data_IF_459954954060
#
_entry.id   IF_459954954060
#
_cell.length_a   1.000
_cell.length_b   1.000
_cell.length_c   1.000
_cell.angle_alpha   90.00
_cell.angle_beta   90.00
_cell.angle_gamma   90.00
#
_symmetry.space_group_name_H-M   'P 1'
#
loop_
_entity.id
_entity.type
_entity.pdbx_description
1 polymer ?
#
# COMPACT_ATOMS: atom_id res chain seq x y z
N UNK A 1 -8.56 37.10 -29.05
CA UNK A 1 -9.78 36.93 -28.43
C UNK A 1 -9.41 37.66 -26.71
N UNK A 2 -10.41 38.44 -26.46
CA UNK A 2 -10.11 39.47 -25.16
C UNK A 2 -11.01 38.58 -24.53
N UNK A 3 -11.48 37.55 -24.35
CA UNK A 3 -12.49 36.88 -23.48
C UNK A 3 -11.14 35.71 -22.82
N UNK A 4 -12.06 36.02 -21.34
CA UNK A 4 -11.82 34.29 -20.91
C UNK A 4 -12.59 33.41 -22.04
N UNK A 5 -11.49 31.86 -22.29
CA UNK A 5 -12.09 30.30 -22.65
C UNK A 5 -11.84 29.67 -21.72
N UNK A 6 -13.26 29.37 -21.07
CA UNK A 6 -12.34 28.01 -20.34
C UNK A 6 -13.43 26.58 -20.39
N UNK A 7 -12.93 25.73 -20.99
CA UNK A 7 -13.27 24.65 -20.98
C UNK A 7 -12.87 23.28 -20.24
N UNK A 8 -14.27 22.73 -19.46
CA UNK A 8 -13.70 21.80 -18.05
C UNK A 8 -14.04 20.44 -18.98
N UNK A 9 -13.61 19.23 -18.53
CA UNK A 9 -14.04 17.78 -19.26
C UNK A 9 -14.21 17.14 -17.36
N UNK A 10 -14.77 16.41 -17.48
CA UNK A 10 -15.10 15.15 -15.89
C UNK A 10 -15.25 14.25 -16.39
N UNK A 11 -14.90 12.63 -16.40
CA UNK A 11 -15.31 11.49 -16.32
C UNK A 11 -15.32 10.93 -15.26
N UNK A 12 -16.09 9.65 -15.01
CA UNK A 12 -15.97 8.90 -13.82
C UNK A 12 -16.53 7.32 -14.27
N UNK A 13 -15.42 5.98 -13.69
CA UNK A 13 -15.94 4.99 -14.18
C UNK A 13 -16.17 3.67 -12.86
N UNK A 14 -17.19 3.37 -13.05
CA UNK A 14 -17.41 2.11 -11.42
C UNK A 14 -17.35 1.07 -12.44
N UNK A 15 -16.51 0.18 -11.43
CA UNK A 15 -16.26 -1.32 -12.20
C UNK A 15 -16.51 -2.15 -10.92
N UNK A 16 -17.71 -3.20 -11.11
CA UNK A 16 -18.04 -4.36 -10.52
C UNK A 16 -17.81 -5.70 -11.08
N UNK A 17 -17.30 -6.42 -10.79
CA UNK A 17 -16.81 -7.66 -11.45
C UNK A 17 -16.72 -8.73 -10.39
N UNK A 18 -17.22 -9.89 -10.13
CA UNK A 18 -17.85 -11.05 -9.52
C UNK A 18 -17.55 -12.39 -10.67
N UNK A 19 -16.72 -13.65 -9.74
CA UNK A 19 -15.90 -14.80 -10.17
C UNK A 19 -17.20 -15.33 -10.16
N UNK A 20 -17.79 -15.72 -11.45
CA UNK A 20 -18.89 -16.58 -11.56
C UNK A 20 -18.48 -18.15 -11.16
N UNK A 21 -17.62 -18.66 -11.55
CA UNK A 21 -17.55 -19.72 -11.35
C UNK A 21 -16.10 -19.98 -11.36
N UNK A 22 -15.30 -21.35 -10.91
CA UNK A 22 -14.05 -21.78 -11.07
C UNK A 22 -13.95 -22.78 -11.61
N UNK A 23 -12.27 -23.70 -12.08
CA UNK A 23 -12.22 -24.71 -12.89
C UNK A 23 -12.77 -26.11 -11.81
N UNK A 24 -13.07 -26.91 -12.25
CA UNK A 24 -13.10 -28.34 -11.62
C UNK A 24 -14.38 -28.27 -10.13
N UNK A 25 -15.16 -27.33 -10.06
CA UNK A 25 -16.27 -26.94 -9.35
C UNK A 25 -16.08 -26.88 -7.70
N UNK A 26 -14.53 -25.99 -8.07
CA UNK A 26 -14.32 -25.42 -6.48
C UNK A 26 -15.05 -24.01 -6.53
N UNK A 27 -15.17 -23.52 -5.16
CA UNK A 27 -15.92 -22.38 -4.41
C UNK A 27 -14.87 -21.46 -4.18
N UNK A 28 -13.52 -21.40 -3.88
CA UNK A 28 -12.62 -21.01 -3.69
C UNK A 28 -10.88 -21.58 -3.92
N UNK A 29 -10.16 -20.75 -3.97
CA UNK A 29 -8.74 -21.02 -4.39
C UNK A 29 -7.60 -19.90 -3.95
N UNK A 30 -6.86 -20.39 -3.13
CA UNK A 30 -5.62 -19.17 -2.91
C UNK A 30 -4.63 -18.77 -3.80
N UNK A 31 -4.81 -17.88 -4.42
CA UNK A 31 -3.81 -16.82 -5.37
C UNK A 31 -2.82 -16.78 -4.91
N UNK A 32 -1.40 -17.32 -5.71
CA UNK A 32 0.24 -16.93 -5.17
C UNK A 32 0.94 -15.90 -6.16
N UNK A 33 1.30 -14.70 -5.59
CA UNK A 33 2.13 -13.73 -6.65
C UNK A 33 2.97 -14.57 -7.65
N UNK A 34 3.53 -15.67 -7.14
CA UNK A 34 4.87 -16.61 -7.75
C UNK A 34 6.32 -15.91 -7.32
N UNK A 35 6.10 -15.81 -6.12
CA UNK A 35 7.79 -15.43 -5.49
C UNK A 35 7.88 -16.56 -4.82
N UNK A 36 8.68 -17.26 -4.85
CA UNK A 36 9.28 -19.00 -3.84
C UNK A 36 8.95 -18.67 -2.34
N UNK A 37 9.19 -17.26 -2.00
CA UNK A 37 9.34 -16.85 -0.58
C UNK A 37 8.30 -16.10 -0.20
N UNK A 38 7.35 -15.45 -1.33
CA UNK A 38 6.19 -14.52 -0.28
C UNK A 38 5.19 -15.16 -0.55
N UNK A 39 4.40 -16.20 0.29
CA UNK A 39 3.48 -16.84 0.91
C UNK A 39 2.15 -16.09 -0.16
N UNK A 40 1.05 -17.08 -0.29
CA UNK A 40 -0.11 -16.74 -1.06
C UNK A 40 -0.84 -15.86 -0.47
N UNK A 41 -1.23 -14.39 -1.06
CA UNK A 41 -1.71 -13.63 -0.06
C UNK A 41 -3.19 -12.69 -0.87
N UNK A 42 -3.26 -13.55 -1.95
CA UNK A 42 -4.95 -13.84 -2.65
C UNK A 42 -5.49 -14.64 -2.45
N UNK A 43 -7.06 -14.54 -2.78
CA UNK A 43 -8.30 -15.46 -3.00
C UNK A 43 -8.69 -15.44 -3.96
N UNK A 44 -9.53 -16.21 -4.44
CA UNK A 44 -10.26 -16.27 -5.92
C UNK A 44 -11.41 -17.06 -5.08
N UNK A 45 -13.00 -16.99 -4.95
CA UNK A 45 -13.86 -16.63 -3.91
C UNK A 45 -15.36 -16.63 -4.88
N UNK A 46 -16.01 -17.87 -5.94
CA UNK A 46 -17.32 -17.81 -6.23
C UNK A 46 -18.16 -16.59 -5.65
N UNK A 47 -18.88 -15.79 -6.29
CA UNK A 47 -19.48 -14.50 -6.00
C UNK A 47 -18.48 -13.33 -5.00
N UNK A 48 -17.62 -13.57 -5.38
CA UNK A 48 -16.33 -12.10 -4.88
C UNK A 48 -15.89 -11.93 -5.91
N UNK A 49 -15.28 -10.58 -5.92
CA UNK A 49 -15.00 -9.64 -6.98
C UNK A 49 -13.40 -10.65 -7.12
N UNK A 50 -12.18 -10.16 -7.78
CA UNK A 50 -11.41 -10.24 -7.94
C UNK A 50 -9.79 -9.88 -7.67
N UNK A 51 -9.02 -10.23 -7.24
CA UNK A 51 -7.89 -9.26 -6.11
C UNK A 51 -8.15 -9.01 -5.15
N UNK A 52 -9.17 -10.18 -3.87
CA UNK A 52 -9.49 -10.26 -2.62
C UNK A 52 -8.31 -10.69 -2.00
N UNK A 53 -7.52 -9.60 -0.95
CA UNK A 53 -6.17 -10.06 -0.72
C UNK A 53 -7.11 -10.64 0.10
N UNK A 54 -6.02 -11.74 0.81
CA UNK A 54 -6.33 -12.60 1.81
C UNK A 54 -5.32 -13.21 3.30
N UNK A 55 -5.30 -13.31 4.45
CA UNK A 55 -4.07 -13.19 5.50
C UNK A 55 -5.19 -13.39 6.51
N UNK A 56 -4.08 -12.85 7.89
CA UNK A 56 -4.60 -12.81 9.04
C UNK A 56 -4.82 -11.39 9.40
N UNK A 57 -5.42 -11.46 10.62
CA UNK A 57 -5.97 -10.04 11.48
C UNK A 57 -4.56 -10.07 12.22
N UNK A 58 -3.42 -9.19 12.16
CA UNK A 58 -2.71 -8.45 13.55
C UNK A 58 -3.70 -8.03 14.64
N UNK A 59 -3.68 -8.65 15.98
CA UNK A 59 -4.28 -8.54 16.68
C UNK A 59 -2.81 -7.57 17.66
N UNK A 60 -1.58 -7.13 17.74
CA UNK A 60 -0.42 -6.43 18.35
C UNK A 60 0.24 -7.59 18.66
N UNK A 61 0.59 -7.62 19.73
CA UNK A 61 1.80 -8.47 20.47
C UNK A 61 1.39 -8.64 22.01
N UNK A 62 2.03 -10.04 22.45
CA UNK A 62 1.62 -10.55 23.24
C UNK A 62 2.15 -9.44 24.51
N UNK A 63 1.93 -9.68 25.66
CA UNK A 63 2.15 -8.60 26.76
C UNK A 63 2.32 -9.52 27.96
N UNK A 64 2.90 -8.62 28.91
CA UNK A 64 3.46 -9.79 30.13
C UNK A 64 2.40 -10.22 30.70
N UNK A 65 1.00 -9.33 30.43
CA UNK A 65 -0.33 -9.93 31.03
C UNK A 65 -0.95 -11.71 30.51
N UNK A 66 -0.47 -11.40 29.25
CA UNK A 66 -0.72 -13.16 28.75
C UNK A 66 -0.31 -14.14 29.11
N UNK A 67 0.99 -13.60 30.00
CA UNK A 67 0.90 -15.40 30.37
C UNK A 67 1.30 -15.14 32.15
N UNK A 68 1.81 -16.76 32.44
CA UNK A 68 2.29 -16.94 33.92
C UNK A 68 3.26 -16.92 33.63
N UNK A 69 4.40 -16.00 34.60
CA UNK A 69 5.67 -16.40 34.99
C UNK A 69 5.78 -17.59 36.48
N UNK A 70 6.29 -18.63 35.64
CA UNK A 70 6.84 -19.59 36.96
C UNK A 70 7.79 -19.98 37.35
N UNK A 71 9.01 -18.80 36.50
CA UNK A 71 10.41 -18.92 37.34
C UNK A 71 10.75 -17.39 36.91
N UNK A 72 11.77 -16.42 37.47
CA UNK A 72 11.97 -15.22 36.89
C UNK A 72 12.87 -15.62 35.40
N UNK A 73 12.10 -14.39 34.87
CA UNK A 73 11.95 -14.74 33.37
C UNK A 73 11.53 -15.66 31.97
N UNK A 74 10.66 -16.71 33.41
CA UNK A 74 10.17 -18.52 32.10
C UNK A 74 8.85 -17.65 32.21
N UNK A 75 8.04 -17.89 31.04
CA UNK A 75 6.57 -17.16 30.48
C UNK A 75 6.00 -18.21 30.03
N UNK A 76 4.76 -18.73 30.45
CA UNK A 76 3.89 -19.96 29.96
C UNK A 76 2.80 -18.86 29.57
N UNK A 77 2.20 -19.08 28.46
CA UNK A 77 0.67 -18.41 27.49
C UNK A 77 -0.47 -19.13 28.52
N UNK A 78 -1.13 -18.55 29.38
CA UNK A 78 -2.42 -18.10 29.92
C UNK A 78 -3.19 -18.91 29.23
N UNK A 79 -3.90 -19.79 29.87
CA UNK A 79 -5.17 -20.80 29.33
C UNK A 79 -6.11 -19.74 28.68
N UNK A 80 -7.05 -20.10 27.29
CA UNK A 80 -8.23 -18.97 26.87
C UNK A 80 -7.45 -18.46 26.22
N UNK A 81 -5.96 -17.80 25.85
CA UNK A 81 -5.10 -16.92 24.85
C UNK A 81 -4.85 -17.47 24.08
N UNK A 82 -5.21 -17.60 23.09
CA UNK A 82 -5.02 -17.97 21.42
C UNK A 82 -3.31 -18.59 21.61
N UNK A 83 -2.97 -18.96 20.75
CA UNK A 83 -1.32 -19.20 19.91
C UNK A 83 -1.27 -18.39 18.67
N UNK A 84 -0.10 -18.42 18.42
CA UNK A 84 0.13 -17.49 17.14
C UNK A 84 0.18 -18.78 16.11
N UNK A 85 -0.23 -19.93 15.67
CA UNK A 85 0.63 -20.77 15.10
C UNK A 85 1.21 -21.71 15.61
N UNK A 86 2.50 -21.38 16.45
CA UNK A 86 3.04 -21.68 17.32
C UNK A 86 3.01 -22.67 18.38
N UNK A 87 3.91 -23.84 18.80
CA UNK A 87 3.65 -24.11 20.04
C UNK A 87 3.53 -23.41 21.25
N UNK A 88 2.41 -23.05 22.07
CA UNK A 88 2.28 -22.51 23.19
C UNK A 88 3.49 -22.17 24.21
N UNK A 89 4.32 -23.34 24.31
CA UNK A 89 5.57 -23.53 24.78
C UNK A 89 6.71 -22.52 24.57
N UNK A 90 6.43 -22.14 23.19
CA UNK A 90 7.46 -21.39 22.64
C UNK A 90 7.43 -19.77 22.77
N UNK A 91 5.98 -19.65 22.62
CA UNK A 91 5.32 -18.05 22.79
C UNK A 91 6.18 -17.38 24.24
N UNK A 92 6.03 -16.11 23.58
CA UNK A 92 6.83 -15.19 24.79
C UNK A 92 6.42 -13.56 24.51
N UNK A 93 6.27 -13.35 25.65
CA UNK A 93 6.06 -11.59 25.55
C UNK A 93 7.15 -11.13 24.45
N UNK A 94 6.23 -10.54 23.89
CA UNK A 94 7.07 -9.65 22.94
C UNK A 94 6.68 -10.10 21.21
N UNK A 95 6.40 -11.43 21.27
CA UNK A 95 5.80 -11.99 20.10
C UNK A 95 4.52 -11.49 19.17
N UNK A 96 4.80 -11.62 17.77
CA UNK A 96 2.97 -11.39 17.57
C UNK A 96 1.80 -11.90 17.67
N UNK A 97 0.69 -11.52 17.83
CA UNK A 97 -0.37 -11.85 17.97
C UNK A 97 -1.39 -11.79 16.90
N UNK A 98 -2.21 -12.83 16.68
CA UNK A 98 -2.87 -12.89 15.39
C UNK A 98 -4.10 -13.04 16.21
N UNK A 99 -5.23 -12.63 15.17
CA UNK A 99 -6.45 -13.13 15.83
C UNK A 99 -7.32 -14.77 15.55
N UNK A 100 -7.82 -14.88 16.34
CA UNK A 100 -8.28 -16.22 16.14
C UNK A 100 -9.82 -15.94 15.91
N UNK A 101 -10.05 -15.66 15.18
CA UNK A 101 -11.55 -15.77 14.09
C UNK A 101 -12.72 -16.90 14.33
N UNK A 102 -11.94 -18.19 14.86
CA UNK A 102 -13.08 -19.10 14.35
C UNK A 102 -13.41 -19.49 15.97
N UNK A 103 -12.73 -19.02 17.00
CA UNK A 103 -12.72 -19.17 18.44
C UNK A 103 -12.05 -20.34 18.86
N UNK A 104 -10.85 -20.92 18.51
CA UNK A 104 -10.74 -22.42 18.86
C UNK A 104 -9.36 -22.58 19.63
N UNK A 105 -9.39 -21.24 19.81
CA UNK A 105 -7.87 -21.00 20.68
C UNK A 105 -6.17 -21.34 19.77
N UNK A 106 -6.82 -21.60 18.62
CA UNK A 106 -5.26 -21.42 18.12
C UNK A 106 -5.40 -21.03 16.45
N UNK A 107 -3.93 -20.42 16.46
CA UNK A 107 -4.05 -19.71 14.91
C UNK A 107 -3.70 -21.12 13.88
N UNK A 108 -4.71 -21.10 12.81
CA UNK A 108 -4.28 -22.31 11.62
C UNK A 108 -5.01 -21.11 10.43
N UNK A 109 -5.00 -22.04 9.37
CA UNK A 109 -5.66 -21.34 7.89
C UNK A 109 -7.02 -21.11 7.83
N UNK A 110 -7.50 -21.66 8.99
CA UNK A 110 -9.27 -21.41 8.85
C UNK A 110 -9.33 -20.14 9.84
N UNK A 111 -8.72 -19.40 10.29
CA UNK A 111 -8.43 -17.97 10.64
C UNK A 111 -7.94 -16.70 9.79
N UNK A 112 -7.63 -17.11 8.44
CA UNK A 112 -7.41 -16.33 7.37
C UNK A 112 -8.61 -16.08 6.69
N UNK A 113 -8.90 -14.57 6.52
CA UNK A 113 -10.17 -13.92 6.01
C UNK A 113 -9.52 -12.54 4.72
N UNK A 114 -10.77 -12.25 3.91
CA UNK A 114 -10.48 -11.09 3.04
C UNK A 114 -9.69 -9.75 4.24
N UNK A 115 -8.25 -9.12 3.53
CA UNK A 115 -7.74 -8.17 4.81
C UNK A 115 -7.78 -6.75 4.11
N UNK A 116 -7.87 -7.15 2.62
CA UNK A 116 -8.07 -5.99 1.14
C UNK A 116 -8.68 -6.22 0.18
N UNK A 117 -8.31 -4.93 -1.07
CA UNK A 117 -9.30 -5.30 -2.16
C UNK A 117 -8.33 -4.75 -3.05
N UNK A 118 -7.85 -5.22 -4.29
CA UNK A 118 -6.54 -4.60 -4.84
C UNK A 118 -7.44 -3.51 -6.11
N UNK A 119 -8.40 -4.10 -6.48
CA UNK A 119 -9.38 -3.22 -7.23
C UNK A 119 -10.14 -2.18 -6.95
N UNK A 120 -10.23 -0.53 -7.53
CA UNK A 120 -10.77 0.72 -7.21
C UNK A 120 -12.08 0.37 -7.42
N UNK A 121 -12.89 0.52 -6.47
CA UNK A 121 -14.03 1.03 -6.51
C UNK A 121 -15.00 1.63 -7.89
N UNK A 122 -13.81 2.96 -8.00
CA UNK A 122 -14.22 3.79 -8.94
C UNK A 122 -12.36 4.64 -9.32
N UNK A 123 -12.42 5.41 -10.84
CA UNK A 123 -11.22 5.73 -11.41
C UNK A 123 -11.63 7.21 -12.25
N UNK A 124 -11.13 8.06 -12.04
CA UNK A 124 -11.74 8.92 -13.10
C UNK A 124 -10.75 10.28 -13.31
N UNK A 125 -10.88 10.91 -13.97
CA UNK A 125 -9.99 12.06 -14.58
C UNK A 125 -10.85 13.58 -14.95
N UNK A 126 -10.55 14.55 -14.26
CA UNK A 126 -10.98 15.88 -14.74
C UNK A 126 -10.01 16.96 -15.15
N UNK A 127 -10.71 17.46 -16.55
CA UNK A 127 -9.49 18.59 -16.82
C UNK A 127 -10.24 19.75 -16.91
N UNK A 128 -9.32 20.60 -16.65
CA UNK A 128 -9.44 22.32 -17.12
C UNK A 128 -8.88 22.70 -17.62
N UNK A 129 -9.10 23.53 -19.18
CA UNK A 129 -8.39 24.28 -19.95
C UNK A 129 -8.79 25.50 -20.29
N UNK A 130 -7.89 26.30 -19.92
CA UNK A 130 -8.10 28.45 -19.68
C UNK A 130 -7.44 28.75 -20.75
N UNK A 131 -7.86 29.48 -21.63
CA UNK A 131 -7.36 30.58 -23.18
C UNK A 131 -7.77 31.93 -22.71
N UNK A 132 -6.42 32.89 -22.72
CA UNK A 132 -6.44 34.40 -22.45
C UNK A 132 -5.10 34.88 -23.33
N UNK A 133 -5.52 35.71 -23.71
CA UNK A 133 -4.60 36.54 -24.74
C UNK A 133 -3.60 36.03 -24.80
N UNK A 134 -3.73 34.66 -25.83
CA UNK A 134 -2.40 33.99 -26.67
C UNK A 134 -2.01 32.63 -25.24
N UNK A 135 -2.11 33.19 -24.28
CA UNK A 135 -1.95 31.98 -23.12
C UNK A 135 -3.22 30.42 -23.01
N UNK A 136 -2.67 29.62 -22.92
CA UNK A 136 -3.26 28.26 -22.96
C UNK A 136 -2.46 27.74 -21.61
N UNK A 137 -3.71 27.37 -20.82
CA UNK A 137 -3.17 26.56 -19.65
C UNK A 137 -4.45 25.32 -19.02
N UNK A 138 -3.73 24.17 -19.43
CA UNK A 138 -4.35 23.09 -19.28
C UNK A 138 -3.76 22.28 -17.89
N UNK A 139 -5.03 21.78 -16.89
CA UNK A 139 -4.36 21.24 -16.00
C UNK A 139 -5.48 19.87 -15.79
N UNK A 140 -4.54 18.60 -15.38
CA UNK A 140 -5.21 17.36 -15.64
C UNK A 140 -5.08 16.70 -14.34
N UNK A 141 -6.19 16.70 -13.52
CA UNK A 141 -6.62 15.54 -12.37
C UNK A 141 -6.62 14.24 -12.88
N UNK A 142 -6.37 13.16 -12.23
CA UNK A 142 -6.86 11.83 -12.38
C UNK A 142 -6.68 11.34 -10.85
N UNK A 143 -7.46 10.28 -10.54
CA UNK A 143 -7.90 9.38 -9.24
C UNK A 143 -8.01 8.21 -9.45
N UNK A 144 -7.96 7.48 -8.56
CA UNK A 144 -8.57 6.30 -8.11
C UNK A 144 -8.93 6.13 -6.74
N UNK A 145 -10.25 5.18 -6.54
CA UNK A 145 -10.86 5.47 -5.09
C UNK A 145 -10.85 4.13 -4.42
N UNK A 146 -10.57 3.65 -3.19
CA UNK A 146 -11.27 2.63 -3.04
C UNK A 146 -10.50 1.11 -2.92
N UNK A 147 -9.14 1.24 -3.65
CA UNK A 147 -8.31 0.16 -3.56
C UNK A 147 -7.65 0.09 -2.66
N UNK A 148 -6.99 -0.83 -2.25
CA UNK A 148 -5.93 -1.38 -1.26
C UNK A 148 -4.53 -2.08 -2.01
N UNK A 149 -3.17 -1.45 -1.19
CA UNK A 149 -1.96 -2.45 -1.24
C UNK A 149 -1.16 -2.74 -0.19
N UNK A 150 -0.66 -4.06 -1.08
CA UNK A 150 -0.17 -4.72 0.20
C UNK A 150 1.27 -4.31 -0.07
N UNK A 151 1.51 -3.67 0.83
CA UNK A 151 2.78 -2.98 0.95
C UNK A 151 4.15 -3.55 2.00
N UNK A 152 4.61 -5.02 0.72
CA UNK A 152 5.08 -5.29 1.07
C UNK A 152 6.98 -5.10 1.40
N UNK A 153 7.60 -4.05 0.66
CA UNK A 153 8.25 -3.33 0.86
C UNK A 153 8.30 -3.16 2.72
N UNK A 154 7.30 -2.09 3.17
CA UNK A 154 7.27 -2.20 4.97
C UNK A 154 7.51 -3.31 5.30
N UNK A 155 6.81 -4.54 5.21
CA UNK A 155 6.69 -5.79 5.52
C UNK A 155 8.52 -6.02 5.75
N UNK A 156 9.14 -5.86 5.03
CA UNK A 156 10.59 -6.46 4.92
C UNK A 156 11.40 -5.67 5.72
N UNK A 157 10.87 -3.92 5.40
CA UNK A 157 11.88 -3.14 6.17
C UNK A 157 11.39 -2.79 7.78
N UNK A 158 10.58 -3.17 8.21
CA UNK A 158 9.98 -3.78 10.19
C UNK A 158 10.04 -4.63 10.30
N UNK A 159 10.55 -5.70 9.66
CA UNK A 159 10.51 -7.20 10.13
C UNK A 159 11.86 -7.31 11.20
N UNK A 160 12.38 -6.24 11.50
CA UNK A 160 13.53 -6.72 12.61
C UNK A 160 14.59 -7.78 12.70
N UNK A 161 14.23 -8.46 11.50
CA UNK A 161 15.01 -10.27 11.37
C UNK A 161 16.47 -9.92 10.78
N UNK A 162 16.69 -8.98 10.12
CA UNK A 162 17.95 -9.57 10.17
C UNK A 162 19.04 -7.85 10.29
N UNK A 163 20.10 -8.04 11.11
CA UNK A 163 21.45 -7.14 10.82
C UNK A 163 21.58 -6.56 9.62
N UNK A 164 21.66 -7.27 8.62
CA UNK A 164 22.21 -6.92 7.23
C UNK A 164 21.16 -5.91 6.91
N UNK A 165 19.79 -5.55 6.94
CA UNK A 165 18.79 -4.97 6.18
C UNK A 165 18.35 -3.93 6.90
N UNK A 166 18.81 -2.26 5.81
CA UNK A 166 17.91 -1.13 6.62
C UNK A 166 16.60 -1.50 7.08
N UNK A 167 16.53 -0.60 8.13
CA UNK A 167 14.88 -0.83 8.00
C UNK A 167 14.32 0.71 8.68
N UNK A 168 12.75 0.74 8.31
CA UNK A 168 11.86 2.22 8.47
C UNK A 168 12.58 2.60 9.52
N UNK A 169 11.99 4.14 10.02
CA UNK A 169 12.58 4.53 11.08
C UNK A 169 11.40 4.09 12.29
N UNK A 170 10.12 3.56 11.70
CA UNK A 170 9.17 3.48 12.41
C UNK A 170 9.68 1.76 13.22
N UNK A 171 10.18 1.48 12.57
CA UNK A 171 10.86 0.32 13.67
C UNK A 171 11.51 0.70 15.05
N UNK A 172 12.20 1.77 15.28
CA UNK A 172 12.09 2.15 16.42
C UNK A 172 11.60 2.02 17.52
N UNK A 173 9.80 2.22 17.28
CA UNK A 173 8.40 1.72 17.96
C UNK A 173 8.52 0.19 17.79
N UNK A 174 9.20 -0.49 18.12
CA UNK A 174 9.35 -2.06 18.53
C UNK A 174 9.13 -2.24 20.20
N UNK A 175 8.32 -3.68 19.94
CA UNK A 175 8.35 -3.45 21.75
C UNK A 175 9.85 -4.36 22.12
N UNK A 176 9.80 -3.95 23.57
CA UNK A 176 11.33 -4.18 24.25
C UNK A 176 10.81 -4.48 25.46
N UNK A 177 11.74 -5.69 25.87
CA UNK A 177 11.39 -6.06 27.22
C UNK A 177 11.53 -5.29 28.84
N UNK A 178 11.11 -5.79 29.59
CA UNK A 178 11.62 -5.10 30.77
C UNK A 178 13.09 -5.29 31.36
N UNK A 179 14.06 -4.67 32.03
CA UNK A 179 15.13 -5.14 32.65
C UNK A 179 15.10 -5.40 34.55
N UNK A 180 15.30 -6.77 34.64
CA UNK A 180 15.50 -6.33 36.15
C UNK A 180 17.35 -6.04 36.68
N UNK A 181 17.40 -5.36 37.55
CA UNK A 181 18.26 -4.50 38.00
C UNK A 181 18.72 -4.98 38.82
N UNK A 182 20.44 -4.93 39.23
CA UNK A 182 20.92 -5.34 40.27
C UNK A 182 20.38 -5.41 41.38
N UNK A 183 19.77 -4.62 41.93
CA UNK A 183 19.12 -4.32 42.76
C UNK A 183 17.86 -4.88 43.33
N UNK A 184 17.39 -5.72 41.98
CA UNK A 184 15.95 -6.31 42.14
C UNK A 184 14.74 -5.63 41.09
N UNK A 185 15.09 -4.43 41.45
CA UNK A 185 14.10 -3.38 40.89
C UNK A 185 13.62 -3.62 39.11
N UNK A 186 12.81 -3.53 38.75
CA UNK A 186 12.27 -3.51 37.08
C UNK A 186 12.23 -2.71 36.80
N UNK A 187 12.84 -1.78 35.31
CA UNK A 187 12.59 -0.93 34.63
C UNK A 187 11.94 -1.54 33.53
N UNK A 188 10.78 -1.09 33.30
CA UNK A 188 9.59 -0.94 32.39
C UNK A 188 10.31 -1.08 30.69
N UNK A 189 10.02 -1.93 29.70
CA UNK A 189 10.34 -1.81 28.28
C UNK A 189 9.14 -0.94 27.62
N UNK A 190 9.79 -1.18 26.49
CA UNK A 190 8.25 -0.47 25.61
C UNK A 190 7.80 -1.44 25.11
N UNK A 191 6.28 -1.44 25.78
CA UNK A 191 5.52 -2.48 25.50
C UNK A 191 4.37 -2.12 24.19
N UNK A 192 4.72 -1.66 23.58
CA UNK A 192 3.63 -1.43 22.18
C UNK A 192 3.14 -2.38 21.80
N UNK A 193 2.03 -2.36 21.01
CA UNK A 193 1.15 -2.68 20.58
C UNK A 193 1.61 -2.87 18.29
N UNK A 194 2.16 -1.86 18.31
CA UNK A 194 2.81 -1.68 16.73
C UNK A 194 3.49 -2.39 16.39
N UNK A 195 4.82 -2.93 16.80
CA UNK A 195 5.73 -3.86 16.50
C UNK A 195 6.22 -4.99 17.17
N UNK A 196 6.55 -5.91 16.56
CA UNK A 196 6.75 -7.18 17.64
C UNK A 196 8.44 -6.92 18.48
N UNK A 197 9.07 -7.72 18.97
CA UNK A 197 10.12 -7.38 19.38
C UNK A 197 11.36 -8.06 18.01
N UNK A 198 12.72 -7.80 18.38
CA UNK A 198 13.28 -7.90 16.64
C UNK A 198 14.31 -9.02 16.64
N UNK A 199 14.41 -9.66 18.01
CA UNK A 199 14.91 -11.25 17.98
C UNK A 199 13.84 -12.16 17.82
N UNK A 200 12.75 -12.09 18.02
CA UNK A 200 11.66 -13.36 17.68
C UNK A 200 10.81 -13.51 16.46
N UNK A 201 11.42 -12.71 15.67
CA UNK A 201 10.85 -12.84 14.36
C UNK A 201 10.14 -13.98 13.64
N UNK A 202 8.87 -13.60 14.36
CA UNK A 202 7.65 -14.66 13.49
C UNK A 202 7.66 -14.59 11.96
N UNK A 203 8.48 -15.22 11.51
CA UNK A 203 8.61 -14.94 10.01
C UNK A 203 8.78 -16.34 9.55
N UNK A 204 7.74 -17.24 9.64
CA UNK A 204 7.61 -18.46 8.68
C UNK A 204 6.96 -17.63 7.24
N UNK A 205 7.37 -18.68 6.14
CA UNK A 205 6.61 -18.42 5.37
C UNK A 205 5.44 -18.65 5.27
N UNK A 206 4.74 -17.64 5.62
CA UNK A 206 2.95 -18.23 5.78
C UNK A 206 2.32 -16.84 5.99
N UNK A 207 2.65 -16.29 6.87
CA UNK A 207 1.65 -15.07 7.59
C UNK A 207 1.83 -13.57 6.64
N UNK A 208 0.87 -13.65 6.27
CA UNK A 208 0.68 -12.16 5.59
C UNK A 208 -0.47 -11.62 6.72
N UNK A 209 -0.57 -10.29 6.95
CA UNK A 209 -1.23 -9.85 7.80
C UNK A 209 -2.00 -8.61 7.01
N UNK A 210 -3.25 -7.68 7.84
CA UNK A 210 -3.88 -6.63 7.27
C UNK A 210 -3.21 -5.87 7.65
N UNK A 211 -1.85 -5.76 8.62
CA UNK A 211 -1.21 -4.71 9.26
C UNK A 211 -0.05 -4.29 7.47
N UNK A 212 0.30 -5.25 6.71
CA UNK A 212 0.74 -4.85 5.33
C UNK A 212 -0.36 -4.36 4.60
N UNK A 213 -1.41 -4.36 4.79
CA UNK A 213 -2.34 -3.60 3.78
C UNK A 213 -2.41 -1.95 3.82
N UNK A 214 -2.56 -1.58 3.19
CA UNK A 214 -2.95 -0.01 3.12
C UNK A 214 -3.61 1.22 2.17
N UNK A 215 -4.49 1.73 2.55
CA UNK A 215 -5.36 2.10 1.45
C UNK A 215 -4.33 2.97 0.17
N UNK A 216 -4.82 2.69 -0.78
CA UNK A 216 -4.71 2.99 -2.15
C UNK A 216 -4.46 4.04 -2.73
N UNK A 217 -6.05 4.36 -2.55
CA UNK A 217 -6.60 5.70 -3.14
C UNK A 217 -5.85 6.38 -3.13
N UNK A 218 -5.66 7.34 -4.39
CA UNK A 218 -5.07 8.49 -5.32
C UNK A 218 -5.77 9.66 -5.88
N UNK A 219 -5.45 10.65 -5.39
CA UNK A 219 -5.32 11.77 -6.05
C UNK A 219 -4.07 12.25 -6.83
N UNK A 220 -3.93 12.59 -8.26
CA UNK A 220 -2.64 12.95 -8.78
C UNK A 220 -3.05 14.43 -9.93
N UNK A 221 -1.92 15.03 -9.56
CA UNK A 221 -1.96 16.07 -10.59
C UNK A 221 -1.18 15.93 -11.48
N UNK A 222 -1.81 14.86 -12.43
CA UNK A 222 -1.19 13.97 -13.70
C UNK A 222 -0.21 14.95 -15.01
N UNK A 223 -0.87 15.97 -15.06
CA UNK A 223 -0.02 17.26 -16.24
C UNK A 223 -1.05 18.32 -15.92
N UNK A 224 -0.23 19.07 -15.85
CA UNK A 224 0.05 20.84 -16.32
C UNK A 224 0.76 21.25 -17.24
N UNK A 225 0.22 22.11 -18.34
CA UNK A 225 0.68 22.74 -19.11
C UNK A 225 0.56 23.93 -19.23
N UNK A 226 1.57 24.97 -19.72
CA UNK A 226 1.30 26.26 -19.92
C UNK A 226 2.05 26.80 -20.91
N UNK A 227 1.38 26.96 -22.20
CA UNK A 227 1.53 27.51 -23.37
C UNK A 227 1.41 28.92 -23.44
N UNK A 228 2.08 29.48 -24.26
CA UNK A 228 2.17 30.71 -25.26
C UNK A 228 1.89 30.71 -26.79
N UNK A 229 0.71 31.16 -27.36
CA UNK A 229 1.17 31.49 -29.08
C UNK A 229 0.87 32.82 -29.14
N UNK A 230 2.27 32.89 -29.81
CA UNK A 230 2.64 34.23 -30.24
C UNK A 230 1.98 35.00 -31.75
N UNK A 231 1.64 36.20 -31.31
CA UNK A 231 0.11 37.01 -32.74
C UNK A 231 1.26 36.67 -33.54
N UNK A 232 0.11 36.81 -34.80
CA UNK A 232 1.17 36.71 -35.58
C UNK A 232 1.44 38.19 -36.34
N UNK A 233 1.14 38.62 -36.34
CA UNK A 233 1.79 40.20 -36.34
C UNK A 233 3.34 40.33 -35.69
N UNK A 234 3.63 39.22 -35.10
CA UNK A 234 5.02 39.23 -34.59
C UNK A 234 5.99 38.77 -35.62
N UNK A 235 5.23 37.13 -36.27
CA UNK A 235 5.84 36.38 -36.81
C UNK A 235 5.95 36.81 -38.45
N UNK A 236 5.19 37.59 -38.76
CA UNK A 236 4.86 37.56 -40.33
C UNK A 236 5.94 38.46 -41.32
N UNK A 237 7.37 39.20 -40.28
CA UNK A 237 8.43 39.88 -40.86
C UNK A 237 9.34 38.79 -40.62
N UNK A 238 9.25 37.48 -39.99
CA UNK A 238 10.25 36.38 -40.02
C UNK A 238 9.62 35.23 -41.06
N UNK A 239 8.48 35.38 -41.80
CA UNK A 239 7.96 34.36 -42.79
C UNK A 239 7.88 33.30 -41.81
N UNK A 240 7.05 33.24 -40.64
CA UNK A 240 6.82 32.31 -39.61
C UNK A 240 4.75 32.65 -39.35
N UNK A 241 4.62 31.40 -39.65
CA UNK A 241 2.95 30.90 -40.04
C UNK A 241 2.95 30.94 -38.33
N UNK A 242 3.08 30.48 -37.31
CA UNK A 242 2.47 30.09 -36.02
C UNK A 242 4.00 29.71 -35.42
N UNK A 243 3.70 29.99 -34.20
CA UNK A 243 4.94 29.73 -33.14
C UNK A 243 4.31 29.34 -32.00
N UNK A 244 4.29 28.56 -30.87
CA UNK A 244 3.76 28.46 -29.58
C UNK A 244 4.96 27.74 -29.02
N UNK A 245 5.22 28.64 -27.63
CA UNK A 245 6.07 27.77 -26.43
C UNK A 245 5.32 27.38 -25.51
N UNK A 246 5.96 26.21 -24.98
CA UNK A 246 5.18 25.80 -23.89
C UNK A 246 5.69 25.01 -22.94
N UNK A 247 5.62 24.80 -21.61
CA UNK A 247 6.06 24.19 -20.59
C UNK A 247 5.16 23.13 -20.06
N UNK A 248 5.24 21.86 -19.50
CA UNK A 248 4.52 20.75 -19.47
C UNK A 248 5.16 20.09 -18.08
N UNK A 249 4.81 20.04 -17.14
CA UNK A 249 4.94 19.09 -15.79
C UNK A 249 4.07 17.94 -15.91
N UNK A 250 4.62 16.95 -15.21
CA UNK A 250 3.62 15.34 -15.52
C UNK A 250 4.13 14.90 -14.01
N UNK A 251 2.75 14.22 -13.62
CA UNK A 251 2.98 13.61 -12.05
C UNK A 251 3.89 14.46 -11.09
N UNK A 252 3.37 15.55 -10.91
CA UNK A 252 3.88 16.44 -10.52
C UNK A 252 3.65 15.84 -8.87
N UNK A 253 2.35 16.21 -8.53
CA UNK A 253 1.93 15.76 -6.70
C UNK A 253 0.52 15.11 -6.73
N UNK A 254 1.50 13.94 -5.33
CA UNK A 254 0.34 12.85 -5.44
C UNK A 254 -0.37 13.09 -4.17
N UNK A 255 -1.64 13.09 -3.81
CA UNK A 255 -2.17 12.50 -2.41
C UNK A 255 -2.84 11.34 -2.43
N UNK A 256 -2.07 11.03 -1.42
CA UNK A 256 -2.54 9.71 -1.22
C UNK A 256 -2.17 9.10 0.40
N UNK A 257 -3.12 8.22 1.07
CA UNK A 257 -2.54 8.07 2.22
C UNK A 257 -1.88 6.63 2.29
N UNK A 258 -1.27 6.45 1.23
CA UNK A 258 -0.28 4.88 1.40
C UNK A 258 1.05 5.14 1.42
N UNK A 259 1.73 4.67 2.20
CA UNK A 259 3.46 5.30 2.51
C UNK A 259 4.36 4.39 1.91
N UNK A 260 4.22 3.78 1.05
CA UNK A 260 5.12 3.84 -0.27
C UNK A 260 5.42 4.72 -0.82
N UNK A 261 5.75 4.53 -1.95
CA UNK A 261 6.87 5.75 -2.81
C UNK A 261 5.38 5.96 -4.17
N UNK A 262 4.50 4.45 -4.09
CA UNK A 262 3.51 4.66 -5.60
C UNK A 262 2.51 4.11 -5.42
N UNK A 263 1.26 4.58 -4.94
CA UNK A 263 -0.37 3.68 -5.13
C UNK A 263 -0.81 3.21 -6.08
N UNK A 264 -0.26 3.58 -7.20
CA UNK A 264 -0.53 2.62 -8.79
C UNK A 264 0.06 1.63 -8.96
N UNK A 265 1.17 1.07 -7.80
CA UNK A 265 2.25 0.36 -8.21
C UNK A 265 1.32 -1.37 -8.29
N UNK A 266 1.74 -2.04 -9.03
CA UNK A 266 1.09 -3.75 -9.37
C UNK A 266 2.70 -4.71 -10.05
N UNK A 267 3.85 -4.96 -8.91
CA UNK A 267 4.75 -5.72 -9.20
C UNK A 267 4.36 -6.60 -10.69
N UNK A 268 2.88 -7.75 -10.14
CA UNK A 268 2.82 -9.05 -11.04
C UNK A 268 1.26 -8.04 -11.47
N UNK A 269 1.51 -7.50 -12.82
CA UNK A 269 0.07 -7.64 -13.41
C UNK A 269 -1.10 -8.33 -14.02
N UNK A 270 -1.32 -9.14 -12.55
CA UNK A 270 -2.24 -10.10 -13.17
C UNK A 270 -3.83 -9.27 -12.28
N UNK A 271 -4.60 -9.70 -12.93
CA UNK A 271 -6.03 -9.63 -12.72
C UNK A 271 -6.64 -10.76 -11.48
N UNK A 272 -5.97 -11.16 -11.13
CA UNK A 272 -6.17 -12.00 -9.95
C UNK A 272 -4.96 -12.04 -8.95
N UNK A 273 -4.14 -11.05 -8.63
CA UNK A 273 -3.01 -10.33 -7.61
C UNK A 273 -2.75 -8.88 -7.97
N UNK A 274 -3.84 -7.85 -7.98
CA UNK A 274 -3.45 -6.44 -7.89
C UNK A 274 -3.51 -6.12 -6.45
N UNK A 275 -2.48 -4.44 -6.81
CA UNK A 275 -2.62 -4.07 -5.48
C UNK A 275 -1.07 -4.71 -5.04
N UNK A 276 0.21 -5.40 -5.42
CA UNK A 276 1.30 -5.83 -4.48
C UNK A 276 2.04 -4.65 -4.94
N UNK A 277 3.12 -3.93 -3.68
CA UNK A 277 4.08 -3.30 -4.35
C UNK A 277 5.45 -4.45 -3.31
N UNK A 278 6.26 -4.44 -4.32
CA UNK A 278 7.34 -5.30 -4.11
C UNK A 278 9.03 -4.75 -4.93
N UNK A 279 9.81 -4.17 -4.31
CA UNK A 279 10.18 -3.02 -5.11
C UNK A 279 10.12 -2.50 -6.35
N UNK A 280 9.09 -1.65 -6.16
CA UNK A 280 8.96 -1.05 -7.96
C UNK A 280 9.56 0.34 -7.47
N UNK A 281 10.24 0.47 -8.71
CA UNK A 281 10.57 2.10 -9.09
C UNK A 281 9.31 3.14 -8.99
N UNK A 282 9.99 4.22 -8.18
CA UNK A 282 8.69 5.17 -8.31
C UNK A 282 8.62 6.15 -9.71
N UNK A 283 7.65 6.43 -9.90
CA UNK A 283 7.44 7.55 -11.14
C UNK A 283 8.16 8.83 -10.75
N UNK A 284 8.79 9.09 -11.60
CA UNK A 284 9.45 10.51 -11.11
C UNK A 284 8.59 11.73 -11.84
N UNK A 285 9.03 12.68 -11.92
CA UNK A 285 8.24 14.02 -11.82
C UNK A 285 8.96 14.60 -13.13
N UNK A 286 8.05 14.59 -14.25
CA UNK A 286 9.10 15.17 -15.64
C UNK A 286 8.13 16.71 -15.81
N UNK A 287 9.85 17.45 -16.34
CA UNK A 287 9.25 18.48 -17.13
C UNK A 287 9.94 18.98 -17.99
N UNK A 288 8.96 19.14 -19.52
CA UNK A 288 9.29 19.56 -20.75
C UNK A 288 9.10 20.63 -21.37
N UNK A 289 9.91 21.33 -21.87
CA UNK A 289 9.89 22.57 -22.68
C UNK A 289 9.86 22.25 -24.00
N UNK A 290 8.77 22.85 -24.76
CA UNK A 290 8.63 22.57 -26.00
C UNK A 290 8.37 23.75 -26.98
N UNK A 291 8.46 23.81 -28.59
CA UNK A 291 8.39 24.83 -29.36
C UNK A 291 7.43 24.31 -30.10
N UNK A 292 6.45 25.02 -30.50
CA UNK A 292 6.15 24.48 -32.20
C UNK A 292 6.02 25.20 -33.05
N UNK A 293 5.97 25.00 -34.37
CA UNK A 293 6.55 26.27 -34.83
C UNK A 293 6.40 25.51 -36.52
N UNK A 294 5.25 26.51 -37.76
CA UNK A 294 4.98 26.08 -38.76
C UNK A 294 5.55 28.00 -39.30
N UNK A 295 6.28 27.46 -40.56
CA UNK A 295 6.94 27.85 -41.51
C UNK A 295 6.07 28.16 -42.54
#
# INVERSE_FOLDING_TARGET
NNKLKWTSSFNISFNKNEITALSDGQTSRVVGIRYPEIPDMYIAKVGHPLSEMYGYVFDGVYQYEDFNEVSPNTFVLKEGIPDNGRKRSEIRPGDPKLKDINGDGKITTDDRTIIGHGLPIHIGGFTNRFEYKGFDLSIFLQWSYGNDLINYNRKLLEELKSAHTNQLATAVNHWTPRTVNADGSITPGNYTNYLWAPTRGFYEPGFNTDREVEDASVLRLKTIQLGYNFPAKWLSKCKIKSLRLYVTGQDLITWTNYSGYDPEVSTRNSSMTRGFDYSAYPRSATYTLGVNMSL
#
